data_IF_576640129685
#
_entry.id   IF_576640129685
#
_cell.length_a   1.000
_cell.length_b   1.000
_cell.length_c   1.000
_cell.angle_alpha   90.00
_cell.angle_beta   90.00
_cell.angle_gamma   90.00
#
_symmetry.space_group_name_H-M   'P 1'
#
loop_
_entity.id
_entity.type
_entity.pdbx_description
1 polymer ?
#
# COMPACT_ATOMS: atom_id res chain seq x y z
N UNK A 1 -46.07 46.01 -90.39
CA UNK A 1 -46.52 45.96 -89.15
C UNK A 1 -45.02 47.03 -88.50
N UNK A 2 -45.33 48.24 -87.94
CA UNK A 2 -44.30 48.21 -86.76
C UNK A 2 -44.11 47.69 -85.66
N UNK A 3 -43.11 47.21 -84.82
CA UNK A 3 -42.73 46.69 -83.52
C UNK A 3 -42.48 48.21 -82.56
N UNK A 4 -42.48 47.72 -81.34
CA UNK A 4 -42.40 48.99 -80.01
C UNK A 4 -41.16 49.21 -79.80
N UNK A 5 -40.84 50.20 -79.52
CA UNK A 5 -39.77 50.84 -79.78
C UNK A 5 -38.96 49.83 -78.79
N UNK A 6 -39.73 49.86 -77.24
CA UNK A 6 -39.03 48.75 -76.29
C UNK A 6 -38.70 47.19 -76.43
N UNK A 7 -39.74 46.94 -77.72
CA UNK A 7 -39.70 45.44 -78.50
C UNK A 7 -38.03 45.41 -79.06
N UNK A 8 -37.74 46.71 -80.01
CA UNK A 8 -36.76 46.79 -80.79
C UNK A 8 -35.53 46.96 -80.25
N UNK A 9 -35.73 47.71 -79.07
CA UNK A 9 -34.31 47.65 -77.73
C UNK A 9 -33.84 46.55 -77.28
N UNK A 10 -34.92 45.74 -77.10
CA UNK A 10 -34.98 44.07 -76.28
C UNK A 10 -34.35 43.50 -77.46
N UNK A 11 -34.57 43.53 -78.78
CA UNK A 11 -34.01 42.57 -79.59
C UNK A 11 -32.09 43.08 -80.40
N UNK A 12 -32.06 44.83 -79.95
CA UNK A 12 -30.80 45.33 -79.93
C UNK A 12 -29.86 44.59 -78.87
N UNK A 13 -30.22 44.66 -77.63
CA UNK A 13 -29.82 44.48 -76.32
C UNK A 13 -29.44 42.77 -76.41
N UNK A 14 -30.38 41.81 -76.72
CA UNK A 14 -30.47 40.31 -77.28
C UNK A 14 -29.05 40.23 -78.58
N UNK A 15 -29.51 40.31 -79.48
CA UNK A 15 -28.78 40.42 -80.42
C UNK A 15 -27.10 41.01 -81.03
N UNK A 16 -26.68 42.33 -80.13
CA UNK A 16 -25.77 43.31 -79.86
C UNK A 16 -25.73 43.97 -81.16
N UNK A 17 -26.85 44.54 -82.04
CA UNK A 17 -27.30 45.48 -83.14
C UNK A 17 -27.72 46.55 -82.89
N UNK A 18 -26.87 47.62 -83.01
CA UNK A 18 -27.57 48.36 -82.79
C UNK A 18 -29.28 48.80 -83.21
N UNK A 19 -30.01 49.56 -82.32
CA UNK A 19 -31.64 49.83 -82.34
C UNK A 19 -31.55 50.09 -83.62
N UNK A 20 -31.40 51.55 -84.33
CA UNK A 20 -31.11 52.21 -85.24
C UNK A 20 -31.05 51.50 -86.86
N UNK A 21 -30.10 50.14 -86.65
CA UNK A 21 -29.99 50.03 -87.81
C UNK A 21 -30.85 48.83 -87.91
N UNK A 22 -31.54 48.02 -87.13
CA UNK A 22 -32.66 47.15 -87.00
C UNK A 22 -33.83 47.99 -88.03
N UNK A 23 -34.17 49.02 -87.24
CA UNK A 23 -35.16 50.03 -87.61
C UNK A 23 -34.75 50.41 -89.00
N UNK A 24 -34.25 50.63 -89.62
CA UNK A 24 -33.58 51.28 -90.94
C UNK A 24 -34.10 49.95 -91.93
N UNK A 25 -33.05 48.94 -91.26
CA UNK A 25 -33.35 47.52 -92.51
C UNK A 25 -34.93 46.76 -92.21
N UNK A 26 -35.90 47.39 -91.24
CA UNK A 26 -36.82 46.70 -91.09
C UNK A 26 -37.94 47.52 -91.84
N UNK A 27 -37.53 49.24 -92.56
CA UNK A 27 -38.01 50.20 -93.31
C UNK A 27 -37.54 50.05 -94.26
N UNK A 28 -36.87 49.15 -94.87
CA UNK A 28 -37.00 49.25 -95.89
C UNK A 28 -37.45 48.19 -97.26
N UNK A 29 -37.68 49.23 -98.58
CA UNK A 29 -38.56 48.11 -99.29
C UNK A 29 -37.99 47.13 -99.96
N UNK A 30 -36.39 46.77 -100.04
CA UNK A 30 -35.56 45.81 -100.43
C UNK A 30 -35.30 44.75 -99.06
N UNK A 31 -34.53 43.54 -99.76
CA UNK A 31 -34.66 42.75 -98.71
C UNK A 31 -33.22 42.55 -98.20
N UNK A 32 -32.85 43.68 -97.30
CA UNK A 32 -31.70 43.62 -96.50
C UNK A 32 -31.27 42.76 -95.60
N UNK A 33 -30.27 42.25 -95.27
CA UNK A 33 -29.52 41.21 -94.25
C UNK A 33 -28.76 41.97 -93.10
N UNK A 34 -29.11 41.60 -92.50
CA UNK A 34 -28.40 41.77 -90.92
C UNK A 34 -27.41 40.96 -90.32
N UNK A 35 -26.30 41.67 -90.08
CA UNK A 35 -25.13 40.34 -90.25
C UNK A 35 -25.16 40.27 -88.97
N UNK A 36 -24.99 38.81 -88.37
CA UNK A 36 -25.56 38.20 -87.14
C UNK A 36 -24.15 38.59 -86.39
N UNK A 37 -23.91 39.68 -85.37
CA UNK A 37 -23.11 39.73 -84.36
C UNK A 37 -22.09 38.78 -83.69
N UNK A 38 -20.95 38.31 -83.60
CA UNK A 38 -20.68 37.40 -83.49
C UNK A 38 -20.16 37.73 -81.92
N UNK A 39 -20.42 36.20 -81.28
CA UNK A 39 -20.61 36.32 -80.04
C UNK A 39 -21.02 34.60 -79.99
N UNK A 40 -21.17 33.62 -79.07
CA UNK A 40 -21.46 32.56 -78.50
C UNK A 40 -22.50 32.95 -77.20
N UNK A 41 -24.02 32.68 -77.94
CA UNK A 41 -25.42 33.03 -76.91
C UNK A 41 -25.48 31.58 -76.53
N UNK A 42 -25.51 31.70 -75.09
CA UNK A 42 -25.44 30.27 -74.15
C UNK A 42 -27.32 30.74 -74.07
N UNK A 43 -28.20 29.70 -74.31
CA UNK A 43 -29.19 29.50 -73.23
C UNK A 43 -29.21 29.67 -71.83
N UNK A 44 -30.01 29.85 -70.93
CA UNK A 44 -30.48 29.75 -69.13
C UNK A 44 -29.83 28.26 -69.33
N UNK A 45 -30.77 27.43 -69.67
CA UNK A 45 -29.81 25.47 -69.64
C UNK A 45 -28.33 25.81 -69.77
N UNK A 46 -28.34 25.87 -70.60
CA UNK A 46 -26.43 25.57 -71.17
C UNK A 46 -25.76 26.32 -70.11
N UNK A 47 -26.30 27.74 -69.56
CA UNK A 47 -25.20 28.21 -68.54
C UNK A 47 -25.73 27.41 -67.16
N UNK A 48 -26.68 26.84 -67.00
CA UNK A 48 -27.39 26.50 -65.30
C UNK A 48 -26.29 25.28 -65.45
N UNK A 49 -26.33 24.46 -66.65
CA UNK A 49 -25.67 23.27 -66.74
C UNK A 49 -23.68 23.18 -66.49
N UNK A 50 -23.64 24.31 -67.14
CA UNK A 50 -22.00 24.98 -67.07
C UNK A 50 -21.56 24.85 -65.80
N UNK A 51 -22.32 25.97 -64.83
CA UNK A 51 -22.26 26.24 -64.03
C UNK A 51 -22.32 24.90 -62.45
N UNK A 52 -23.20 23.94 -62.95
CA UNK A 52 -23.42 23.25 -62.14
C UNK A 52 -22.16 21.98 -62.15
N UNK A 53 -21.78 21.73 -63.37
CA UNK A 53 -20.61 21.30 -63.87
C UNK A 53 -19.69 21.63 -63.16
N UNK A 54 -18.99 22.72 -63.48
CA UNK A 54 -17.99 23.50 -62.83
C UNK A 54 -18.10 23.41 -61.12
N UNK A 55 -19.32 23.57 -60.45
CA UNK A 55 -19.63 23.60 -59.21
C UNK A 55 -19.07 21.98 -58.45
N UNK A 56 -19.53 21.20 -59.11
CA UNK A 56 -19.55 19.39 -58.97
C UNK A 56 -17.76 19.07 -59.10
N UNK A 57 -17.11 19.55 -59.96
CA UNK A 57 -15.42 19.82 -60.28
C UNK A 57 -15.04 20.20 -59.03
N UNK A 58 -15.19 21.86 -59.35
CA UNK A 58 -14.63 22.00 -57.90
C UNK A 58 -14.79 21.30 -56.35
N UNK A 59 -15.82 21.22 -56.23
CA UNK A 59 -16.35 19.82 -55.55
C UNK A 59 -16.01 19.04 -55.19
N UNK A 60 -14.82 18.19 -56.15
CA UNK A 60 -14.56 17.21 -56.36
C UNK A 60 -12.94 17.12 -55.76
N UNK A 61 -12.52 18.28 -56.57
CA UNK A 61 -11.16 18.50 -56.51
C UNK A 61 -10.58 19.12 -54.69
N UNK A 62 -11.59 19.61 -54.41
CA UNK A 62 -11.54 20.04 -52.94
C UNK A 62 -11.74 19.38 -51.54
N UNK A 63 -12.32 17.99 -52.29
CA UNK A 63 -12.93 16.82 -51.24
C UNK A 63 -11.56 16.25 -51.60
N UNK A 64 -10.91 15.81 -52.87
CA UNK A 64 -9.73 15.17 -53.39
C UNK A 64 -8.30 16.04 -52.42
N UNK A 65 -8.43 17.40 -52.63
CA UNK A 65 -7.41 17.85 -51.80
C UNK A 65 -7.31 17.28 -50.12
N UNK A 66 -8.26 17.79 -49.43
CA UNK A 66 -8.45 17.88 -48.41
C UNK A 66 -8.14 16.17 -47.41
N UNK A 67 -8.66 15.04 -48.76
CA UNK A 67 -8.59 13.76 -48.07
C UNK A 67 -7.07 13.41 -48.29
N UNK A 68 -6.34 14.29 -49.29
CA UNK A 68 -4.69 14.19 -49.32
C UNK A 68 -3.88 14.68 -48.21
N UNK A 69 -4.79 16.32 -47.76
CA UNK A 69 -4.04 16.95 -46.44
C UNK A 69 -4.46 16.06 -45.17
N UNK A 70 -5.38 15.48 -45.07
CA UNK A 70 -5.88 14.50 -43.84
C UNK A 70 -5.22 13.40 -43.75
N UNK A 71 -4.58 12.38 -44.94
CA UNK A 71 -3.96 11.29 -44.99
C UNK A 71 -2.62 11.68 -44.63
N UNK A 72 -2.06 12.31 -45.12
CA UNK A 72 -0.83 13.24 -44.35
C UNK A 72 -0.48 13.84 -43.47
N UNK A 73 -1.62 14.59 -42.74
CA UNK A 73 -1.48 14.59 -41.17
C UNK A 73 -1.65 13.82 -40.53
N UNK A 74 -2.50 12.59 -40.29
CA UNK A 74 -3.30 11.79 -40.08
C UNK A 74 -2.27 10.11 -40.38
N UNK A 75 -0.80 10.30 -41.34
CA UNK A 75 -0.11 9.10 -41.83
C UNK A 75 -1.14 8.17 -42.01
N UNK A 76 -1.64 8.15 -42.47
CA UNK A 76 -2.81 6.74 -43.48
C UNK A 76 -2.75 6.22 -44.63
N UNK A 77 -2.22 4.74 -44.96
CA UNK A 77 -1.59 4.41 -46.07
C UNK A 77 -3.19 4.49 -46.37
N UNK A 78 -4.32 4.96 -46.98
CA UNK A 78 -4.96 5.43 -47.67
C UNK A 78 -5.40 5.91 -48.88
N UNK A 79 -5.63 5.15 -50.08
CA UNK A 79 -5.43 5.59 -51.35
C UNK A 79 -6.46 6.42 -52.14
N UNK A 80 -8.34 6.36 -51.30
CA UNK A 80 -9.26 6.68 -51.59
C UNK A 80 -9.21 8.36 -51.63
N UNK A 81 -9.89 9.21 -52.47
CA UNK A 81 -10.21 10.47 -53.31
C UNK A 81 -11.68 11.09 -52.23
N UNK A 82 -12.50 10.30 -51.23
CA UNK A 82 -13.44 10.58 -50.90
C UNK A 82 -13.67 10.38 -49.58
N UNK A 83 -14.31 11.63 -48.56
CA UNK A 83 -13.96 11.69 -46.99
C UNK A 83 -14.49 10.51 -46.71
N UNK A 84 -16.02 9.37 -46.78
CA UNK A 84 -16.63 8.62 -46.57
C UNK A 84 -15.46 7.54 -46.58
N UNK A 85 -15.10 6.71 -47.87
CA UNK A 85 -13.87 6.10 -47.53
C UNK A 85 -12.54 6.11 -46.57
N UNK A 86 -12.00 7.13 -46.86
CA UNK A 86 -11.27 8.03 -45.47
C UNK A 86 -11.56 7.31 -43.93
N UNK A 87 -13.00 7.60 -43.91
CA UNK A 87 -13.50 7.45 -42.26
C UNK A 87 -13.57 5.65 -42.07
N UNK A 88 -14.20 5.14 -42.73
CA UNK A 88 -14.39 4.01 -42.82
C UNK A 88 -12.93 3.56 -43.22
N UNK A 89 -11.84 3.87 -44.06
CA UNK A 89 -10.60 2.97 -43.18
C UNK A 89 -10.10 3.34 -42.27
N UNK A 90 -10.09 4.57 -41.76
CA UNK A 90 -9.80 5.09 -40.21
C UNK A 90 -10.46 4.23 -38.96
N UNK A 91 -11.78 4.10 -39.02
CA UNK A 91 -12.36 3.55 -38.23
C UNK A 91 -11.83 2.19 -37.93
N UNK A 92 -11.32 1.25 -39.38
CA UNK A 92 -11.35 -0.12 -39.41
C UNK A 92 -9.78 -0.34 -39.02
N UNK A 93 -8.62 1.00 -39.50
CA UNK A 93 -7.62 0.71 -38.46
C UNK A 93 -7.58 1.07 -36.92
N UNK A 94 -8.56 1.47 -36.51
CA UNK A 94 -8.88 2.20 -35.31
C UNK A 94 -9.28 0.75 -34.61
N UNK A 95 -10.57 0.19 -34.91
CA UNK A 95 -11.28 -1.35 -34.88
C UNK A 95 -9.84 -2.84 -34.51
N UNK A 96 -9.11 -2.57 -35.23
CA UNK A 96 -8.02 -3.51 -35.98
C UNK A 96 -7.19 -3.31 -34.30
N UNK A 97 -6.35 -1.78 -34.63
CA UNK A 97 -5.53 -1.33 -33.24
C UNK A 97 -5.71 -1.96 -31.83
N UNK A 98 -7.80 -1.25 -31.78
CA UNK A 98 -7.57 -1.62 -30.05
C UNK A 98 -8.48 -2.49 -30.02
N UNK A 99 -9.16 -3.76 -30.85
CA UNK A 99 -9.76 -4.81 -30.55
C UNK A 99 -8.40 -6.16 -30.30
N UNK A 100 -7.46 -5.68 -30.76
CA UNK A 100 -6.29 -6.76 -30.60
C UNK A 100 -5.43 -5.96 -29.22
N UNK A 101 -4.98 -5.11 -28.45
CA UNK A 101 -4.37 -4.16 -27.97
C UNK A 101 -5.18 -4.33 -26.90
N UNK A 102 -6.20 -3.82 -26.48
CA UNK A 102 -7.06 -3.57 -25.63
C UNK A 102 -7.42 -5.10 -25.11
N UNK A 103 -7.49 -6.21 -25.53
CA UNK A 103 -7.51 -7.04 -24.96
C UNK A 103 -6.69 -8.13 -24.60
N UNK A 104 -4.98 -7.74 -25.15
CA UNK A 104 -4.13 -8.17 -24.72
C UNK A 104 -3.78 -7.66 -23.20
N UNK A 105 -4.19 -6.13 -23.35
CA UNK A 105 -3.79 -4.60 -22.23
C UNK A 105 -4.76 -5.59 -20.72
N UNK A 106 -5.69 -6.11 -20.94
CA UNK A 106 -6.66 -6.87 -19.80
C UNK A 106 -6.78 -7.67 -19.78
N UNK A 107 -5.92 -8.59 -20.48
CA UNK A 107 -5.13 -10.31 -19.92
C UNK A 107 -3.28 -9.53 -19.34
N UNK A 108 -3.08 -8.17 -19.65
CA UNK A 108 -2.25 -8.36 -18.71
C UNK A 108 -2.14 -7.97 -16.98
N UNK A 109 -3.09 -6.97 -17.69
CA UNK A 109 -3.45 -5.87 -16.09
C UNK A 109 -4.47 -7.18 -15.11
N UNK A 110 -5.38 -8.23 -15.65
CA UNK A 110 -5.86 -9.04 -15.15
C UNK A 110 -4.79 -10.22 -14.11
N UNK A 111 -3.62 -10.67 -15.35
CA UNK A 111 -2.56 -11.21 -14.55
C UNK A 111 -1.58 -10.35 -13.68
N UNK A 112 -1.49 -9.22 -13.61
CA UNK A 112 -1.05 -8.15 -12.71
C UNK A 112 -2.02 -8.01 -11.57
N UNK A 113 -2.80 -8.14 -11.41
CA UNK A 113 -3.98 -7.80 -10.74
C UNK A 113 -3.76 -9.93 -9.64
N UNK A 114 -3.70 -10.85 -10.42
CA UNK A 114 -3.57 -11.93 -9.40
C UNK A 114 -2.72 -11.96 -8.70
N UNK A 115 -1.23 -11.25 -9.44
CA UNK A 115 -0.15 -11.15 -9.00
C UNK A 115 0.03 -10.48 -7.32
N UNK A 116 -0.98 -8.96 -7.45
CA UNK A 116 -0.84 -8.49 -6.52
C UNK A 116 -1.89 -8.84 -5.38
N UNK A 117 -2.74 -9.77 -5.98
CA UNK A 117 -3.63 -10.15 -4.94
C UNK A 117 -2.62 -11.50 -3.96
N UNK A 118 -2.37 -12.42 -4.76
CA UNK A 118 -1.36 -12.93 -4.53
C UNK A 118 -0.28 -12.79 -3.04
N UNK A 119 0.53 -11.79 -3.58
CA UNK A 119 1.54 -11.13 -2.83
C UNK A 119 0.56 -10.57 -1.48
N UNK A 120 -0.29 -9.68 -1.42
CA UNK A 120 -1.03 -9.50 -0.46
C UNK A 120 -1.60 -10.50 0.17
N UNK A 121 -2.12 -11.36 -0.03
CA UNK A 121 -3.02 -12.32 0.94
C UNK A 121 -1.44 -13.11 1.65
N UNK A 122 -0.36 -13.65 0.78
CA UNK A 122 1.00 -14.27 1.77
C UNK A 122 1.62 -12.73 2.54
N UNK A 123 1.63 -11.54 2.24
CA UNK A 123 1.89 -10.58 3.37
C UNK A 123 1.02 -10.59 4.61
N UNK A 124 -0.49 -10.52 4.62
CA UNK A 124 -1.61 -10.78 5.44
C UNK A 124 -1.26 -11.93 6.33
N UNK A 125 -0.43 -13.27 5.60
CA UNK A 125 -0.67 -14.25 6.38
C UNK A 125 0.29 -14.07 7.84
N UNK A 126 1.33 -13.70 7.12
CA UNK A 126 2.73 -13.47 7.43
C UNK A 126 2.48 -12.18 8.85
N UNK A 127 2.17 -11.28 8.36
CA UNK A 127 1.47 -9.91 9.39
C UNK A 127 0.70 -10.65 10.51
N UNK A 128 -0.24 -11.54 10.16
CA UNK A 128 -0.82 -11.91 11.03
C UNK A 128 -0.35 -13.23 12.06
N UNK A 129 0.59 -13.90 11.30
CA UNK A 129 1.18 -15.41 12.14
C UNK A 129 2.67 -14.10 12.85
N UNK A 130 2.86 -12.95 12.78
CA UNK A 130 3.90 -12.60 13.23
C UNK A 130 2.89 -11.78 14.96
N UNK A 131 2.27 -10.95 14.39
CA UNK A 131 1.66 -10.39 15.43
C UNK A 131 0.78 -11.41 16.61
N UNK A 132 0.41 -12.75 15.96
CA UNK A 132 -0.03 -13.94 16.80
C UNK A 132 1.35 -14.25 17.69
N UNK A 133 2.60 -14.28 17.67
CA UNK A 133 3.80 -14.65 18.21
C UNK A 133 4.00 -13.69 18.66
N UNK A 134 4.11 -11.80 18.25
CA UNK A 134 4.35 -11.59 19.44
C UNK A 134 3.35 -10.97 20.53
N UNK A 135 2.26 -11.28 20.57
CA UNK A 135 1.22 -11.38 21.75
C UNK A 135 1.74 -12.48 22.70
N UNK A 136 1.73 -13.76 22.04
CA UNK A 136 2.61 -14.30 22.35
C UNK A 136 3.88 -14.66 23.26
N UNK A 137 4.57 -13.85 22.75
CA UNK A 137 5.98 -13.14 23.57
C UNK A 137 5.52 -12.18 24.36
N UNK A 138 4.78 -10.83 24.27
CA UNK A 138 4.87 -9.90 25.27
C UNK A 138 4.09 -10.64 26.57
N UNK A 139 2.83 -11.61 26.15
CA UNK A 139 2.40 -12.23 27.17
C UNK A 139 3.08 -12.94 27.96
N UNK A 140 4.08 -13.89 27.84
CA UNK A 140 4.97 -14.80 28.29
C UNK A 140 5.99 -13.81 28.93
N UNK A 141 6.62 -12.49 28.55
CA UNK A 141 7.19 -11.15 29.14
C UNK A 141 6.14 -10.79 30.28
N UNK A 142 5.07 -10.50 30.18
CA UNK A 142 4.45 -10.36 31.55
C UNK A 142 4.17 -10.96 32.32
N UNK A 143 3.98 -12.47 32.21
CA UNK A 143 3.71 -13.49 33.19
C UNK A 143 5.43 -13.64 33.88
N UNK A 144 6.05 -13.79 33.51
CA UNK A 144 8.12 -13.95 33.37
C UNK A 144 8.09 -12.84 34.88
N UNK A 145 7.71 -11.32 34.30
CA UNK A 145 7.56 -10.42 35.14
C UNK A 145 6.77 -10.54 36.53
N UNK A 146 5.88 -11.04 36.48
CA UNK A 146 4.59 -11.39 37.41
C UNK A 146 5.40 -12.22 38.56
N UNK A 147 5.93 -13.57 37.61
CA UNK A 147 6.72 -14.24 38.41
C UNK A 147 7.97 -14.33 39.19
N UNK A 148 8.82 -13.15 38.76
CA UNK A 148 9.84 -12.71 39.46
C UNK A 148 9.57 -11.94 40.69
N UNK A 149 8.30 -10.85 40.52
CA UNK A 149 7.66 -9.85 41.24
C UNK A 149 7.57 -10.93 42.86
N UNK A 150 7.09 -12.11 42.27
CA UNK A 150 6.55 -12.97 43.74
C UNK A 150 7.71 -14.03 44.44
N UNK A 151 8.61 -14.08 43.33
CA UNK A 151 10.28 -14.40 44.21
C UNK A 151 10.59 -14.14 44.83
N UNK A 152 11.15 -15.47 45.99
CA UNK A 152 11.97 -15.18 47.13
C UNK A 152 13.08 -14.08 47.01
N UNK A 153 13.28 -12.84 47.80
CA UNK A 153 14.46 -11.72 47.91
C UNK A 153 16.02 -12.91 47.49
N UNK A 154 16.39 -14.12 47.99
CA UNK A 154 17.49 -14.45 48.08
C UNK A 154 17.32 -16.26 47.95
N UNK A 155 17.55 -16.19 46.70
CA UNK A 155 17.58 -17.91 45.97
C UNK A 155 18.74 -18.91 45.80
N UNK A 156 18.94 -19.77 45.93
CA UNK A 156 19.96 -20.37 46.14
C UNK A 156 20.92 -20.86 44.63
N UNK A 157 19.80 -19.90 43.69
CA UNK A 157 20.48 -20.35 42.31
C UNK A 157 19.88 -18.59 41.67
N UNK A 158 20.49 -18.06 40.54
CA UNK A 158 19.85 -17.26 40.52
C UNK A 158 18.68 -17.29 39.89
N UNK A 159 18.04 -15.95 40.03
CA UNK A 159 16.07 -16.03 39.94
C UNK A 159 15.73 -15.94 38.58
N UNK A 160 16.80 -15.51 37.78
CA UNK A 160 16.71 -15.81 36.28
C UNK A 160 16.76 -17.69 35.72
N UNK A 161 17.15 -18.29 36.49
CA UNK A 161 17.66 -19.93 36.33
C UNK A 161 16.63 -20.64 36.97
N UNK A 162 16.18 -19.91 38.32
CA UNK A 162 14.66 -20.57 38.58
C UNK A 162 13.45 -20.50 38.07
N UNK A 163 13.41 -19.29 37.13
CA UNK A 163 12.07 -18.93 36.69
C UNK A 163 12.61 -19.72 35.07
N UNK A 164 13.62 -20.16 34.52
CA UNK A 164 13.74 -20.74 33.47
C UNK A 164 13.27 -22.23 33.33
N UNK A 165 13.79 -23.04 34.79
CA UNK A 165 14.02 -24.23 35.53
C UNK A 165 11.85 -24.45 35.41
N UNK A 166 11.33 -23.19 36.17
CA UNK A 166 10.26 -23.85 36.12
C UNK A 166 9.39 -23.41 35.14
N UNK A 167 9.87 -22.78 33.86
CA UNK A 167 9.24 -22.42 32.67
C UNK A 167 9.35 -23.88 31.50
N UNK A 168 10.58 -24.38 32.20
CA UNK A 168 11.31 -25.85 31.00
C UNK A 168 10.05 -26.85 31.42
N UNK A 169 9.23 -26.91 32.68
CA UNK A 169 8.38 -27.77 33.24
C UNK A 169 7.16 -27.72 33.17
N UNK A 170 6.55 -25.98 32.82
CA UNK A 170 5.62 -25.68 32.83
C UNK A 170 5.16 -24.76 31.74
N UNK A 171 4.26 -24.75 31.33
CA UNK A 171 3.65 -24.09 29.86
C UNK A 171 2.54 -23.43 30.59
N UNK A 172 2.54 -22.02 30.48
CA UNK A 172 1.65 -21.45 30.69
C UNK A 172 0.65 -21.24 29.10
N UNK A 173 -0.80 -21.34 29.72
CA UNK A 173 -1.77 -21.04 27.85
C UNK A 173 -3.46 -20.92 28.76
N UNK A 174 -3.74 -20.22 27.77
CA UNK A 174 -5.28 -19.37 28.18
C UNK A 174 -6.07 -20.84 27.77
N UNK A 175 -7.11 -20.61 28.47
CA UNK A 175 -8.18 -21.19 27.68
C UNK A 175 -9.52 -20.31 27.37
N UNK A 176 -10.11 -20.74 26.56
CA UNK A 176 -11.54 -20.06 25.75
C UNK A 176 -11.80 -18.46 26.02
N UNK A 177 -11.72 -18.76 27.83
CA UNK A 177 -12.63 -17.98 28.44
C UNK A 177 -11.29 -16.56 28.91
N UNK A 178 -10.34 -16.62 28.11
CA UNK A 178 -9.44 -15.99 28.43
C UNK A 178 -8.36 -15.97 29.75
N UNK A 179 -8.66 -16.94 30.57
CA UNK A 179 -8.14 -17.25 31.71
C UNK A 179 -6.85 -18.20 31.64
N UNK A 180 -5.78 -17.50 32.17
CA UNK A 180 -4.14 -18.18 31.95
C UNK A 180 -4.40 -19.33 33.02
N UNK A 181 -3.79 -20.43 32.38
CA UNK A 181 -3.82 -21.90 33.19
C UNK A 181 -2.52 -22.42 33.06
N UNK A 182 -1.88 -23.14 33.94
CA UNK A 182 -0.28 -23.72 33.58
C UNK A 182 -0.99 -24.99 33.28
N UNK A 183 -0.05 -25.89 32.69
CA UNK A 183 0.34 -27.43 32.15
C UNK A 183 1.33 -27.85 32.47
N UNK A 184 1.76 -29.07 33.31
CA UNK A 184 2.63 -29.72 33.30
C UNK A 184 2.81 -30.81 32.93
N UNK A 185 3.69 -31.48 31.75
CA UNK A 185 3.84 -32.31 30.80
C UNK A 185 2.51 -32.84 30.24
N UNK A 186 1.97 -31.72 29.67
CA UNK A 186 0.82 -31.59 28.87
C UNK A 186 -0.55 -31.81 29.31
N UNK A 187 -0.80 -31.68 30.70
CA UNK A 187 -1.99 -31.77 31.17
C UNK A 187 -2.36 -30.42 31.88
N UNK A 188 -3.41 -29.94 32.28
CA UNK A 188 -3.62 -28.64 32.96
C UNK A 188 -3.40 -28.96 34.74
N UNK A 189 -3.35 -28.35 35.19
CA UNK A 189 -3.04 -28.31 36.39
C UNK A 189 -4.48 -27.88 37.05
N UNK A 190 -4.93 -28.72 37.67
CA UNK A 190 -6.60 -28.34 38.26
C UNK A 190 -6.46 -28.83 39.85
N UNK A 191 -6.94 -27.95 40.67
CA UNK A 191 -7.41 -28.26 42.52
C UNK A 191 -7.85 -29.72 42.27
N UNK A 192 -7.21 -30.36 42.76
CA UNK A 192 -8.32 -31.97 43.23
C UNK A 192 -9.68 -31.73 43.96
N UNK A 193 -9.77 -30.76 44.49
CA UNK A 193 -11.03 -31.04 45.12
C UNK A 193 -11.85 -29.70 44.32
N UNK A 194 -11.33 -28.90 44.14
CA UNK A 194 -12.58 -28.12 42.74
C UNK A 194 -12.40 -28.05 41.28
N UNK A 195 -11.97 -28.64 40.97
CA UNK A 195 -11.34 -28.94 39.69
C UNK A 195 -11.19 -27.84 38.64
N UNK A 196 -11.31 -26.83 39.35
CA UNK A 196 -10.47 -25.77 38.76
C UNK A 196 -9.18 -25.74 38.25
N UNK A 197 -8.73 -24.82 37.26
CA UNK A 197 -7.75 -24.54 36.64
C UNK A 197 -6.58 -23.52 38.09
N UNK A 198 -5.67 -24.51 38.42
CA UNK A 198 -4.47 -23.91 39.35
C UNK A 198 -4.15 -22.35 38.54
N UNK A 199 -3.80 -21.50 40.09
CA UNK A 199 -3.14 -20.44 39.53
C UNK A 199 -1.80 -20.45 39.66
N UNK A 200 -1.18 -19.86 38.16
CA UNK A 200 0.12 -19.93 37.91
C UNK A 200 1.17 -19.17 38.54
N UNK A 201 0.69 -18.13 39.17
CA UNK A 201 1.13 -17.56 40.44
C UNK A 201 1.14 -18.77 41.90
N UNK A 202 0.91 -19.03 42.35
CA UNK A 202 0.73 -20.12 43.81
C UNK A 202 1.06 -21.00 43.02
N UNK A 203 1.45 -22.27 42.17
CA UNK A 203 2.40 -23.36 41.46
C UNK A 203 3.61 -22.60 41.75
N UNK A 204 3.84 -21.48 41.08
CA UNK A 204 5.58 -21.09 41.21
C UNK A 204 5.82 -20.79 42.58
N UNK A 205 5.13 -20.11 43.21
CA UNK A 205 5.19 -19.88 45.03
C UNK A 205 5.88 -21.09 45.48
N UNK A 206 4.67 -22.41 45.36
CA UNK A 206 4.85 -23.75 45.86
C UNK A 206 6.44 -23.86 45.02
N UNK A 207 6.74 -23.86 44.00
CA UNK A 207 7.55 -24.51 43.10
C UNK A 207 9.27 -23.75 43.69
N UNK A 208 9.17 -21.99 43.50
CA UNK A 208 10.20 -21.59 44.11
C UNK A 208 11.16 -21.45 45.82
N UNK A 209 9.64 -22.12 46.40
CA UNK A 209 10.16 -22.13 48.13
C UNK A 209 11.30 -23.25 48.29
N UNK A 210 11.60 -24.21 47.14
CA UNK A 210 12.54 -24.75 47.16
C UNK A 210 13.46 -24.83 47.03
N UNK A 211 14.08 -23.34 46.86
CA UNK A 211 15.12 -22.73 46.29
C UNK A 211 15.14 -21.61 46.94
N UNK A 212 14.26 -21.67 47.97
CA UNK A 212 14.52 -20.14 48.95
C UNK A 212 15.67 -20.25 49.67
N UNK A 213 16.95 -19.73 49.89
CA UNK A 213 18.21 -19.48 50.46
C UNK A 213 17.19 -20.02 52.23
N UNK A 214 17.48 -21.06 52.77
CA UNK A 214 17.78 -21.54 54.04
C UNK A 214 18.23 -20.42 55.04
N UNK A 215 17.60 -18.78 55.44
CA UNK A 215 18.06 -18.48 56.54
C UNK A 215 18.72 -19.54 57.73
N UNK A 216 20.14 -19.60 57.95
CA UNK A 216 20.80 -20.66 59.03
C UNK A 216 19.74 -20.62 60.06
N UNK A 217 19.20 -21.03 60.50
CA UNK A 217 17.84 -20.86 61.50
C UNK A 217 19.14 -20.53 62.92
N UNK A 218 18.80 -19.93 63.28
CA UNK A 218 19.07 -19.83 65.27
C UNK A 218 18.93 -20.79 65.50
N UNK A 219 19.89 -22.25 65.46
CA UNK A 219 19.65 -23.12 65.91
C UNK A 219 19.63 -23.23 67.61
N UNK A 220 18.54 -23.86 68.79
CA UNK A 220 18.51 -23.80 69.50
C UNK A 220 19.54 -25.37 70.03
N UNK A 221 20.52 -24.99 70.57
CA UNK A 221 21.48 -26.08 71.20
C UNK A 221 22.31 -26.89 70.29
N UNK A 222 23.69 -26.67 70.15
CA UNK A 222 24.65 -27.31 71.24
C UNK A 222 26.31 -26.53 70.79
N UNK A 223 26.20 -27.30 72.39
CA UNK A 223 28.10 -26.97 73.17
C UNK A 223 29.31 -26.69 72.27
N UNK A 224 30.06 -26.04 72.27
CA UNK A 224 31.54 -26.18 72.22
C UNK A 224 32.05 -25.95 70.54
N UNK A 225 32.05 -24.61 70.13
CA UNK A 225 33.34 -24.37 68.83
C UNK A 225 33.39 -23.49 69.40
N UNK A 226 35.22 -23.59 69.43
CA UNK A 226 36.19 -22.22 69.31
C UNK A 226 36.29 -21.50 68.31
N UNK A 227 34.79 -20.48 68.23
CA UNK A 227 34.68 -20.19 67.22
C UNK A 227 35.90 -18.23 67.29
N UNK A 228 36.73 -18.17 66.71
CA UNK A 228 37.61 -17.27 66.30
C UNK A 228 36.37 -16.02 66.26
N UNK A 229 36.13 -14.95 67.41
CA UNK A 229 35.38 -14.04 66.83
C UNK A 229 35.61 -13.05 66.00
N UNK A 230 34.97 -12.61 64.64
CA UNK A 230 34.67 -12.30 63.52
C UNK A 230 34.42 -10.75 63.36
N UNK A 231 34.73 -9.91 64.35
CA UNK A 231 34.80 -9.09 65.03
C UNK A 231 35.18 -8.38 66.40
N UNK A 232 35.49 -7.12 66.54
CA UNK A 232 35.96 -6.47 67.55
C UNK A 232 34.67 -6.51 68.84
N UNK A 233 33.46 -6.22 68.57
CA UNK A 233 32.40 -6.59 69.36
C UNK A 233 32.05 -7.50 70.26
N UNK A 234 32.46 -9.17 68.97
CA UNK A 234 32.21 -10.12 69.30
C UNK A 234 32.95 -11.06 70.16
N UNK A 235 34.32 -10.16 70.24
CA UNK A 235 35.52 -10.36 71.05
C UNK A 235 35.06 -9.86 72.32
N UNK A 236 34.87 -8.49 72.40
CA UNK A 236 34.16 -7.88 73.92
C UNK A 236 33.15 -8.83 74.94
N UNK A 237 32.41 -8.57 73.47
CA UNK A 237 30.95 -9.74 74.32
C UNK A 237 31.33 -11.27 74.86
N UNK A 238 32.46 -11.85 73.85
CA UNK A 238 32.91 -13.47 74.23
C UNK A 238 33.68 -13.17 75.45
N UNK A 239 35.02 -12.50 75.78
CA UNK A 239 35.30 -12.28 76.71
C UNK A 239 34.79 -11.72 78.57
N UNK A 240 33.99 -10.74 77.72
CA UNK A 240 33.33 -10.40 78.93
C UNK A 240 32.15 -11.48 79.99
N UNK A 241 31.81 -12.15 79.59
CA UNK A 241 30.94 -13.87 79.46
C UNK A 241 31.60 -14.69 80.15
N UNK A 242 32.72 -14.77 79.47
CA UNK A 242 33.61 -15.80 79.80
C UNK A 242 34.58 -15.82 81.54
N UNK A 243 34.90 -14.34 81.52
CA UNK A 243 35.63 -14.11 82.35
C UNK A 243 35.00 -13.07 83.57
N UNK A 244 33.59 -12.50 83.27
CA UNK A 244 32.38 -12.12 84.40
C UNK A 244 33.47 -10.82 84.89
N UNK A 245 33.51 -10.34 83.96
CA UNK A 245 34.76 -8.53 84.21
C UNK A 245 34.30 -8.04 82.88
N UNK A 246 33.82 -6.50 83.20
CA UNK A 246 33.81 -5.67 82.01
C UNK A 246 35.50 -5.76 81.22
N UNK A 247 35.49 -5.54 80.17
CA UNK A 247 35.98 -5.29 79.01
C UNK A 247 37.23 -4.21 79.48
N UNK A 248 36.87 -2.89 80.37
CA UNK A 248 37.30 -1.80 80.76
C UNK A 248 38.05 -2.29 81.91
N UNK A 249 38.42 -3.20 82.27
CA UNK A 249 39.13 -3.95 83.26
C UNK A 249 40.71 -4.10 82.99
N UNK A 250 41.68 -3.53 83.62
CA UNK A 250 43.37 -3.47 83.10
C UNK A 250 43.52 -5.02 82.30
N UNK A 251 43.07 -6.41 82.57
CA UNK A 251 43.27 -7.22 82.38
C UNK A 251 42.26 -7.47 80.64
N UNK A 252 40.81 -6.94 80.64
CA UNK A 252 39.93 -7.02 79.08
C UNK A 252 40.69 -6.22 78.35
N UNK A 253 41.44 -5.06 78.69
CA UNK A 253 42.15 -4.02 77.66
C UNK A 253 43.56 -4.54 77.18
N UNK A 254 44.06 -5.62 77.83
CA UNK A 254 44.93 -6.47 77.46
C UNK A 254 45.18 -7.48 76.49
N UNK A 255 43.91 -8.13 76.98
CA UNK A 255 43.11 -9.05 76.01
C UNK A 255 42.78 -8.42 74.60
N UNK A 256 42.09 -7.11 74.53
CA UNK A 256 41.35 -6.16 73.33
C UNK A 256 42.98 -5.86 72.96
N UNK A 257 43.78 -5.45 73.22
CA UNK A 257 45.08 -4.83 72.56
C UNK A 257 45.75 -5.90 71.36
N UNK A 258 45.78 -7.60 72.47
CA UNK A 258 46.44 -8.79 71.79
C UNK A 258 45.26 -9.23 70.47
N UNK A 259 44.03 -9.15 70.73
CA UNK A 259 43.25 -8.82 69.47
C UNK A 259 43.16 -8.80 68.14
N UNK A 260 43.49 -7.08 68.72
CA UNK A 260 43.84 -6.03 67.85
C UNK A 260 45.03 -6.49 67.05
N UNK A 261 46.17 -6.60 67.85
CA UNK A 261 47.26 -7.57 67.65
C UNK A 261 47.67 -8.26 66.78
N UNK A 262 46.87 -9.43 66.20
CA UNK A 262 46.04 -10.63 65.58
C UNK A 262 45.58 -10.04 64.51
N UNK A 263 44.94 -9.67 64.37
CA UNK A 263 44.02 -9.24 63.35
C UNK A 263 44.80 -8.16 62.25
N UNK A 264 45.73 -6.99 62.69
CA UNK A 264 46.45 -6.30 62.16
C UNK A 264 47.77 -6.66 61.40
N UNK A 265 47.96 -8.32 61.63
CA UNK A 265 48.80 -8.84 60.64
C UNK A 265 48.42 -9.47 59.46
#
# INVERSE_FOLDING_TARGET
>A
MALSKDTLEWIAELSGVKVEDITAKISSEEEESIEKPQGEFYSEEELNNRDSNKYDEAKKAFEEMKVKELRKKLELDFEGKTFDNLFKHHEEKLKNKYQKDSSERVKELEADLAKVNQANEETVTNLTSELQSLKQQNKINGIKADLLGIMPAETSIPKEDVLTLFLSKHQVKENENGQTFIESNGQPLKDPKTQSYLDYKNVFEDFSENYKLKTPGRGEGNQNGNQKPGNEDQFIDNWEKQQNKPISSPEGVRALMEYEKQNAS
#
